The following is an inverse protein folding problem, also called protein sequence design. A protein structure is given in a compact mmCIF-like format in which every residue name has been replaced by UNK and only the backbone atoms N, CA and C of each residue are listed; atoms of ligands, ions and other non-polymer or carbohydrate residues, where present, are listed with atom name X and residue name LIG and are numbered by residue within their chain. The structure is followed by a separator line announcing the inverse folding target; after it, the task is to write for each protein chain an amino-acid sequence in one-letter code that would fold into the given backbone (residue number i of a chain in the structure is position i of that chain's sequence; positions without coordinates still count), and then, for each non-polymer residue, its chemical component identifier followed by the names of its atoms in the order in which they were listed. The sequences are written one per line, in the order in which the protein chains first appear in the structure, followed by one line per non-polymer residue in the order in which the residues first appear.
data_IF_715517459433
#
_entry.id   IF_715517459433
#
_cell.length_a   1.000
_cell.length_b   1.000
_cell.length_c   1.000
_cell.angle_alpha   90.00
_cell.angle_beta   90.00
_cell.angle_gamma   90.00
#
_symmetry.space_group_name_H-M   'P 1'
#
loop_
_entity.id
_entity.type
_entity.pdbx_description
1 polymer ?
#
# COMPACT_ATOMS: atom_id res chain seq x y z
N UNK A 1 17.94 1.07 -1.32
CA UNK A 1 16.08 0.54 -0.28
C UNK A 1 15.05 1.88 -0.60
N UNK A 2 16.12 3.49 -0.50
CA UNK A 2 14.83 4.16 -0.26
C UNK A 2 14.19 4.69 -1.62
N UNK A 3 14.77 4.04 -2.90
CA UNK A 3 13.85 4.53 -3.84
C UNK A 3 12.99 3.51 -4.36
N UNK A 4 13.02 2.04 -3.80
CA UNK A 4 12.02 0.79 -3.69
C UNK A 4 10.98 1.40 -2.79
N UNK A 5 10.88 2.07 -1.74
CA UNK A 5 9.98 2.05 0.07
C UNK A 5 8.96 3.83 -1.36
N UNK A 6 9.51 4.86 -1.88
CA UNK A 6 9.40 5.69 -2.82
C UNK A 6 7.96 5.61 -3.85
N UNK A 7 8.97 4.36 -4.27
CA UNK A 7 7.98 3.61 -5.63
C UNK A 7 7.04 3.10 -5.23
N UNK A 8 6.56 2.15 -4.01
CA UNK A 8 5.38 1.73 -2.99
C UNK A 8 4.60 2.39 -2.96
N UNK A 9 5.06 3.42 -1.99
CA UNK A 9 4.08 5.17 -1.85
C UNK A 9 3.47 5.52 -3.48
N UNK A 10 4.27 5.62 -4.24
CA UNK A 10 3.37 6.11 -5.18
C UNK A 10 2.28 5.10 -6.07
N UNK A 11 2.75 3.80 -6.16
CA UNK A 11 1.90 2.69 -6.52
C UNK A 11 0.68 2.36 -5.66
N UNK A 12 0.82 2.71 -4.20
CA UNK A 12 -0.32 2.45 -3.43
C UNK A 12 -1.14 3.81 -3.43
N UNK A 13 -0.34 4.83 -3.86
CA UNK A 13 -1.41 6.38 -3.74
C UNK A 13 -1.77 6.09 -5.34
N UNK A 14 -1.79 5.93 -6.23
CA UNK A 14 -2.04 5.63 -7.60
C UNK A 14 -3.10 4.58 -7.78
N UNK A 15 -3.32 3.38 -6.67
CA UNK A 15 -4.15 2.16 -6.73
C UNK A 15 -5.17 2.49 -5.65
N UNK A 16 -5.60 3.85 -5.35
CA UNK A 16 -6.15 4.42 -4.23
C UNK A 16 -7.71 3.80 -4.90
N UNK A 17 -8.54 3.33 -4.27
CA UNK A 17 -10.27 3.06 -4.01
C UNK A 17 -10.73 4.18 -3.28
N UNK A 18 -11.58 5.28 -3.94
CA UNK A 18 -12.52 6.05 -2.96
C UNK A 18 -13.42 5.41 -1.96
N UNK A 19 -13.81 4.26 -2.19
CA UNK A 19 -14.82 3.80 -1.59
C UNK A 19 -14.03 3.23 -0.69
N UNK A 20 -12.98 2.42 -0.84
CA UNK A 20 -12.32 1.88 0.03
C UNK A 20 -11.68 3.58 1.47
N UNK A 21 -11.33 3.93 0.84
CA UNK A 21 -10.79 5.44 1.51
C UNK A 21 -11.83 5.47 2.23
N UNK A 22 -13.26 6.00 2.78
CA UNK A 22 -14.75 6.29 2.77
C UNK A 22 -14.72 5.36 3.83
N UNK A 23 -14.11 4.18 3.42
CA UNK A 23 -14.81 3.06 4.42
C UNK A 23 -14.20 2.23 5.12
N UNK A 24 -12.54 2.48 5.40
CA UNK A 24 -11.87 2.06 6.12
C UNK A 24 -11.64 2.52 7.23
N UNK A 25 -12.05 3.36 7.97
CA UNK A 25 -12.25 4.26 8.89
C UNK A 25 -13.42 3.86 9.76
N UNK A 26 -14.17 3.13 8.50
CA UNK A 26 -15.31 2.47 9.94
C UNK A 26 -15.06 1.58 10.59
N UNK A 27 -14.12 0.71 10.18
CA UNK A 27 -13.67 -0.50 10.93
C UNK A 27 -12.09 -0.10 11.92
N UNK A 28 -11.85 0.60 11.60
CA UNK A 28 -10.65 1.25 13.19
C UNK A 28 -11.70 2.29 13.58
N UNK A 29 -11.60 2.45 14.92
CA UNK A 29 -12.13 2.67 16.30
C UNK A 29 -10.94 3.98 16.46
N UNK A 30 -9.64 3.77 16.61
CA UNK A 30 -8.74 4.88 16.24
C UNK A 30 -8.52 5.91 14.38
N UNK A 31 -8.42 6.91 14.43
CA UNK A 31 -8.06 7.55 13.75
C UNK A 31 -6.30 6.77 12.83
N UNK A 32 -6.74 6.47 12.19
CA UNK A 32 -5.30 5.64 10.93
C UNK A 32 -4.93 6.35 9.65
N UNK A 33 -4.00 6.78 9.28
CA UNK A 33 -3.12 6.89 7.95
C UNK A 33 -3.36 5.65 7.05
N UNK A 34 -3.85 6.08 5.98
CA UNK A 34 -4.50 5.08 5.34
C UNK A 34 -4.23 5.16 3.59
N UNK A 35 -3.86 4.45 2.36
CA UNK A 35 -3.93 5.17 1.46
C UNK A 35 -5.24 4.62 0.81
N UNK A 36 -6.33 4.24 1.64
CA UNK A 36 -7.30 3.42 0.90
C UNK A 36 -7.28 2.64 -0.35
N UNK A 37 -6.47 1.36 0.21
CA UNK A 37 -6.49 0.24 -1.06
C UNK A 37 -6.81 -0.85 -0.60
N UNK A 38 -7.01 -2.08 -1.11
CA UNK A 38 -8.06 -3.12 -0.84
C UNK A 38 -6.44 -3.76 -0.49
N UNK A 39 -6.74 -4.70 0.44
CA UNK A 39 -5.63 -5.40 0.95
C UNK A 39 -5.09 -6.62 0.02
N UNK A 40 -5.70 -7.11 -1.23
CA UNK A 40 -5.81 -8.00 -2.64
C UNK A 40 -4.53 -7.07 -2.95
N UNK A 41 -5.15 -5.89 -3.26
CA UNK A 41 -3.96 -4.93 -4.16
C UNK A 41 -2.83 -4.82 -3.47
N UNK A 42 -2.86 -4.04 -1.93
CA UNK A 42 -1.42 -4.21 -1.05
C UNK A 42 -0.85 -5.13 -0.99
N UNK A 43 -1.52 -6.75 -1.17
CA UNK A 43 -0.47 -7.90 -1.66
C UNK A 43 0.00 -8.43 -2.55
N UNK A 44 -0.54 -7.73 -3.93
CA UNK A 44 0.14 -8.08 -5.17
C UNK A 44 0.98 -7.09 -5.22
N UNK A 45 1.21 -6.22 -4.88
CA UNK A 45 2.17 -4.86 -4.98
C UNK A 45 3.04 -5.58 -4.46
N UNK A 46 3.30 -5.93 -2.84
CA UNK A 46 4.17 -6.21 -1.70
C UNK A 46 4.72 -7.33 -2.52
N UNK A 47 4.54 -8.40 -3.33
CA UNK A 47 4.88 -9.47 -3.95
C UNK A 47 5.69 -9.05 -5.33
N UNK A 48 5.42 -8.15 -6.08
CA UNK A 48 5.71 -7.64 -7.42
C UNK A 48 7.10 -7.14 -6.90
N UNK A 49 7.34 -6.20 -5.70
CA UNK A 49 8.21 -5.26 -5.16
C UNK A 49 9.26 -6.24 -4.38
N UNK A 50 8.76 -7.09 -3.83
CA UNK A 50 9.89 -8.15 -2.39
C UNK A 50 11.08 -8.42 -3.33
N UNK A 51 10.95 -9.22 -4.56
CA UNK A 51 12.10 -9.69 -5.52
C UNK A 51 12.60 -8.22 -5.80
N UNK A 52 12.48 -7.49 -6.10
CA UNK A 52 13.61 -6.11 -6.21
C UNK A 52 14.33 -6.20 -4.85
N UNK A 53 13.84 -6.56 -3.62
CA UNK A 53 15.02 -6.95 -2.61
C UNK A 53 15.75 -7.94 -2.14
N UNK A 54 15.08 -9.02 -2.76
CA UNK A 54 15.80 -10.47 -2.91
C UNK A 54 17.48 -9.41 -3.95
N UNK A 55 18.80 -9.78 -2.83
CA UNK A 55 20.03 -9.50 -3.42
C UNK A 55 20.27 -7.98 -2.67
N UNK A 56 19.69 -7.18 -2.21
CA UNK A 56 20.47 -6.08 -1.60
C UNK A 56 20.02 -6.09 -0.07
N UNK A 57 21.46 -7.22 0.78
CA UNK A 57 21.50 -6.43 1.99
C UNK A 57 23.31 -6.46 2.27
#
# INVERSE_FOLDING_TARGET
MENIIKEIREELRLSADEKTFKTSQNFFREKILFYGVKVPLVNKIAKANFSKIEGKS
#
